data_IF_814144829717
#
_entry.id   IF_814144829717
#
_cell.length_a   1.000
_cell.length_b   1.000
_cell.length_c   1.000
_cell.angle_alpha   90.00
_cell.angle_beta   90.00
_cell.angle_gamma   90.00
#
_symmetry.space_group_name_H-M   'P 1'
#
loop_
_entity.id
_entity.type
_entity.pdbx_description
1 polymer ?
#
# COMPACT_ATOMS: atom_id res chain seq x y z
N UNK A 1 48.09 -79.50 -8.55
CA UNK A 1 47.62 -78.61 -9.22
C UNK A 1 46.88 -77.71 -9.35
N UNK A 2 46.96 -76.28 -9.70
CA UNK A 2 46.27 -75.18 -9.45
C UNK A 2 45.31 -74.72 -10.60
N UNK A 3 44.17 -74.36 -9.86
CA UNK A 3 43.07 -74.36 -10.70
C UNK A 3 42.41 -72.64 -10.68
N UNK A 4 43.20 -71.93 -11.71
CA UNK A 4 43.13 -70.35 -11.78
C UNK A 4 41.04 -70.12 -12.43
N UNK A 5 40.19 -70.19 -11.49
CA UNK A 5 39.26 -69.79 -11.94
C UNK A 5 38.91 -68.38 -12.74
N UNK A 6 38.88 -67.96 -13.64
CA UNK A 6 38.92 -66.59 -14.24
C UNK A 6 37.02 -66.39 -13.87
N UNK A 7 37.41 -65.30 -13.33
CA UNK A 7 35.66 -64.63 -12.82
C UNK A 7 35.39 -64.00 -14.14
N UNK A 8 34.14 -63.92 -14.52
CA UNK A 8 33.69 -63.51 -16.06
C UNK A 8 32.69 -62.11 -15.31
N UNK A 9 33.17 -61.06 -15.66
CA UNK A 9 33.19 -59.76 -15.28
C UNK A 9 32.38 -58.97 -16.70
N UNK A 10 31.46 -59.98 -17.70
CA UNK A 10 31.11 -59.52 -18.98
C UNK A 10 29.46 -58.93 -18.09
N UNK A 11 29.33 -59.29 -16.97
CA UNK A 11 27.77 -58.84 -16.17
C UNK A 11 27.80 -57.64 -15.92
N UNK A 12 29.41 -56.44 -15.52
CA UNK A 12 29.61 -55.03 -15.57
C UNK A 12 29.61 -54.47 -16.20
N UNK A 13 29.47 -54.60 -17.19
CA UNK A 13 29.82 -53.56 -18.42
C UNK A 13 28.31 -53.55 -19.42
N UNK A 14 27.41 -53.92 -18.50
CA UNK A 14 26.17 -53.93 -19.35
C UNK A 14 25.08 -52.81 -18.27
N UNK A 15 25.68 -52.11 -17.26
CA UNK A 15 24.95 -50.92 -16.56
C UNK A 15 25.28 -49.29 -16.77
N UNK A 16 24.63 -48.98 -18.31
CA UNK A 16 24.43 -47.40 -18.26
C UNK A 16 24.05 -47.36 -17.15
N UNK A 17 25.29 -46.53 -16.40
CA UNK A 17 25.29 -45.27 -15.01
C UNK A 17 25.29 -44.20 -15.57
N UNK A 18 23.39 -43.48 -15.84
CA UNK A 18 24.04 -42.30 -15.75
C UNK A 18 22.93 -41.01 -17.35
N UNK A 19 22.23 -41.91 -17.77
CA UNK A 19 20.82 -40.68 -18.94
C UNK A 19 19.75 -40.68 -18.54
N UNK A 20 19.50 -40.83 -17.20
CA UNK A 20 18.14 -40.58 -17.02
C UNK A 20 17.47 -38.91 -16.14
N UNK A 21 18.67 -38.49 -15.11
CA UNK A 21 18.71 -37.60 -14.45
C UNK A 21 17.99 -36.38 -14.95
N UNK A 22 18.48 -35.93 -16.14
CA UNK A 22 18.11 -34.88 -17.08
C UNK A 22 17.67 -34.68 -18.35
N UNK A 23 16.90 -35.85 -18.65
CA UNK A 23 15.74 -35.10 -19.74
C UNK A 23 14.87 -33.95 -19.12
N UNK A 24 15.15 -32.97 -18.87
CA UNK A 24 14.18 -32.04 -18.63
C UNK A 24 14.02 -31.43 -20.12
N UNK A 25 12.68 -31.28 -20.68
CA UNK A 25 12.46 -30.84 -21.51
C UNK A 25 12.96 -29.42 -21.81
N UNK A 26 13.45 -28.78 -23.03
CA UNK A 26 13.63 -27.10 -22.92
C UNK A 26 12.90 -26.17 -22.57
N UNK A 27 12.10 -26.68 -22.06
CA UNK A 27 10.84 -25.29 -21.50
C UNK A 27 10.60 -25.75 -20.35
N UNK A 28 10.67 -27.24 -19.90
CA UNK A 28 10.65 -27.03 -18.03
C UNK A 28 12.09 -26.31 -17.60
N UNK A 29 13.73 -26.75 -18.42
CA UNK A 29 14.53 -25.52 -18.26
C UNK A 29 14.69 -24.15 -18.18
N UNK A 30 13.22 -23.89 -19.15
CA UNK A 30 13.41 -22.46 -19.49
C UNK A 30 12.36 -21.43 -18.52
N UNK A 31 11.59 -22.39 -17.93
CA UNK A 31 10.63 -22.04 -16.72
C UNK A 31 11.14 -21.92 -15.45
N UNK A 32 12.08 -22.86 -15.18
CA UNK A 32 13.18 -23.04 -13.74
C UNK A 32 14.30 -21.96 -13.75
N UNK A 33 14.47 -21.49 -15.08
CA UNK A 33 15.68 -20.62 -15.02
C UNK A 33 15.02 -18.92 -15.36
N UNK A 34 13.98 -19.36 -16.09
CA UNK A 34 13.12 -17.65 -15.68
C UNK A 34 11.96 -17.16 -14.07
N UNK A 35 11.71 -18.64 -13.64
CA UNK A 35 11.40 -18.42 -12.10
C UNK A 35 12.56 -18.24 -10.87
N UNK A 36 13.65 -19.09 -11.26
CA UNK A 36 15.14 -18.44 -10.74
C UNK A 36 15.43 -17.05 -10.37
N UNK A 37 15.23 -16.19 -11.80
CA UNK A 37 15.53 -14.60 -11.80
C UNK A 37 14.41 -13.62 -11.33
N UNK A 38 13.18 -14.20 -12.27
CA UNK A 38 12.18 -13.31 -11.49
C UNK A 38 11.89 -13.21 -10.30
N UNK A 39 11.58 -14.31 -9.47
CA UNK A 39 11.30 -14.80 -7.70
C UNK A 39 12.16 -13.73 -6.99
N UNK A 40 13.42 -13.92 -7.08
CA UNK A 40 13.83 -12.88 -6.37
C UNK A 40 13.87 -11.23 -6.75
N UNK A 41 13.60 -10.92 -7.91
CA UNK A 41 13.49 -9.63 -8.78
C UNK A 41 12.61 -9.34 -8.40
N UNK A 42 11.16 -9.48 -8.19
CA UNK A 42 10.24 -9.57 -7.79
C UNK A 42 10.13 -9.29 -6.00
N UNK A 43 10.56 -10.62 -5.50
CA UNK A 43 11.00 -10.91 -4.26
C UNK A 43 11.90 -8.99 -3.15
N UNK A 44 12.80 -8.82 -4.07
CA UNK A 44 13.97 -7.59 -3.44
C UNK A 44 12.92 -6.23 -3.85
N UNK A 45 12.37 -6.07 -4.91
CA UNK A 45 11.05 -5.37 -5.66
C UNK A 45 10.29 -4.61 -4.00
N UNK A 46 9.49 -5.81 -4.04
CA UNK A 46 8.54 -5.58 -2.61
C UNK A 46 9.56 -5.60 -1.05
N UNK A 47 10.62 -5.86 -1.11
CA UNK A 47 11.31 -5.92 0.08
C UNK A 47 12.09 -4.47 0.51
N UNK A 48 12.27 -4.17 -0.84
CA UNK A 48 13.38 -3.13 -1.17
C UNK A 48 12.29 -1.80 -0.64
N UNK A 49 11.07 -1.93 -0.60
CA UNK A 49 10.22 -0.89 -0.34
C UNK A 49 9.78 -0.34 1.00
N UNK A 50 10.23 -1.62 1.73
CA UNK A 50 9.84 -1.61 2.95
C UNK A 50 10.87 -0.85 4.45
N UNK A 51 12.16 -1.01 3.85
CA UNK A 51 13.56 -0.57 4.65
C UNK A 51 13.72 0.72 4.82
N UNK A 52 13.11 1.95 5.21
CA UNK A 52 13.53 3.24 5.11
C UNK A 52 12.62 3.88 6.06
N UNK A 53 11.93 3.82 6.84
CA UNK A 53 11.14 4.67 8.01
C UNK A 53 11.02 3.65 9.39
N UNK A 54 11.18 4.49 10.36
CA UNK A 54 10.23 4.01 11.32
C UNK A 54 8.92 3.83 11.08
N UNK A 55 8.19 2.39 11.25
CA UNK A 55 7.38 1.78 10.52
C UNK A 55 5.76 2.38 11.45
N UNK A 56 5.30 4.00 11.05
CA UNK A 56 4.44 3.93 11.45
C UNK A 56 3.21 2.82 11.68
N UNK A 57 2.78 2.49 12.90
CA UNK A 57 2.12 1.38 12.51
C UNK A 57 0.60 1.20 11.73
N UNK A 58 0.27 0.48 11.00
CA UNK A 58 -0.86 0.52 10.19
C UNK A 58 -1.82 -0.43 10.66
N UNK A 59 -3.30 0.43 10.67
CA UNK A 59 -4.22 -0.32 11.17
C UNK A 59 -5.20 -1.27 10.52
N UNK A 60 -5.46 -1.01 9.29
CA UNK A 60 -5.99 -1.84 8.53
C UNK A 60 -5.08 -2.43 7.16
N UNK A 61 -3.54 -3.58 7.67
CA UNK A 61 -3.01 -4.12 6.90
C UNK A 61 -4.02 -4.92 6.40
N UNK A 62 -3.58 -5.50 4.88
CA UNK A 62 -4.15 -5.62 3.73
C UNK A 62 -3.85 -7.27 3.78
N UNK A 63 -4.68 -8.19 4.60
CA UNK A 63 -4.36 -9.50 4.91
C UNK A 63 -3.69 -10.26 3.56
N UNK A 64 -2.81 -11.59 3.49
CA UNK A 64 -2.64 -12.04 2.27
C UNK A 64 -3.30 -12.11 1.31
N UNK A 65 -2.99 -12.26 -0.05
CA UNK A 65 -3.59 -11.95 -0.75
C UNK A 65 -4.94 -11.01 -1.13
N UNK A 66 -4.90 -10.33 0.16
CA UNK A 66 -6.02 -9.00 0.32
C UNK A 66 -5.58 -7.50 -0.51
N UNK A 67 -6.08 -7.30 -1.68
CA UNK A 67 -5.83 -5.49 -2.66
C UNK A 67 -5.63 -4.69 -1.33
N UNK A 68 -4.61 -3.45 -1.29
CA UNK A 68 -5.16 -2.63 -0.41
C UNK A 68 -6.17 -1.64 -1.21
N UNK A 69 -6.86 -1.69 -2.03
CA UNK A 69 -8.16 -1.19 -2.71
C UNK A 69 -9.08 -2.05 -1.55
N UNK A 70 -9.44 -2.87 -1.38
CA UNK A 70 -10.13 -3.20 -0.82
C UNK A 70 -10.45 -2.74 0.97
N UNK A 71 -9.21 -2.46 1.58
CA UNK A 71 -8.92 -1.88 2.84
C UNK A 71 -9.98 -0.34 2.15
N UNK A 72 -9.38 0.11 1.11
CA UNK A 72 -9.73 1.42 1.38
C UNK A 72 -11.48 1.41 0.39
N UNK A 73 -12.15 0.48 0.05
CA UNK A 73 -13.36 0.56 0.08
C UNK A 73 -14.12 -0.19 1.24
N UNK A 74 -13.69 -0.38 2.51
CA UNK A 74 -14.62 -0.90 3.79
C UNK A 74 -13.80 -0.20 4.43
N UNK A 75 -13.34 1.38 4.24
CA UNK A 75 -12.78 2.44 5.44
C UNK A 75 -14.20 3.16 5.64
N UNK A 76 -14.95 3.76 4.86
CA UNK A 76 -15.88 4.60 4.80
C UNK A 76 -16.63 3.76 5.80
N UNK A 77 -17.09 2.45 5.91
CA UNK A 77 -18.10 1.88 7.15
C UNK A 77 -17.44 1.32 8.20
N UNK A 78 -16.14 1.34 8.24
CA UNK A 78 -15.57 1.12 9.94
C UNK A 78 -14.78 1.86 10.32
N UNK A 79 -14.11 3.17 9.80
CA UNK A 79 -13.02 3.49 9.70
C UNK A 79 -13.28 4.60 11.33
N UNK A 80 -14.28 4.71 12.03
CA UNK A 80 -14.50 5.21 13.42
C UNK A 80 -14.27 4.02 14.24
N UNK A 81 -14.46 3.26 13.93
CA UNK A 81 -14.33 1.73 14.98
C UNK A 81 -12.54 1.51 14.98
N UNK A 82 -11.94 1.81 13.66
CA UNK A 82 -10.26 1.62 13.49
C UNK A 82 -9.83 2.71 14.03
N UNK A 83 -10.34 3.81 14.04
CA UNK A 83 -9.98 4.47 14.57
C UNK A 83 -9.83 5.03 16.15
N UNK A 84 -11.20 4.20 16.58
CA UNK A 84 -11.13 4.07 18.19
C UNK A 84 -10.70 3.05 18.70
N UNK A 85 -10.44 2.25 18.08
CA UNK A 85 -9.38 0.91 18.15
C UNK A 85 -8.07 1.58 18.16
N UNK A 86 -7.55 1.98 17.36
CA UNK A 86 -5.99 2.10 16.88
C UNK A 86 -5.88 3.85 18.37
N UNK A 87 -6.69 4.09 18.96
CA UNK A 87 -6.51 4.99 20.03
C UNK A 87 -6.17 4.25 21.50
N UNK A 88 -6.99 2.89 21.58
CA UNK A 88 -6.68 2.20 22.10
C UNK A 88 -5.40 1.53 22.51
N UNK A 89 -5.14 1.14 20.84
CA UNK A 89 -3.82 -0.22 21.25
C UNK A 89 -2.68 1.06 21.33
N UNK A 90 -2.49 2.08 20.56
CA UNK A 90 -1.63 3.10 19.97
C UNK A 90 -1.89 4.79 20.51
N UNK A 91 -1.86 4.37 22.23
CA UNK A 91 -2.09 5.65 23.07
C UNK A 91 -0.65 6.87 22.54
N UNK A 92 -0.87 8.31 22.24
CA UNK A 92 -0.36 9.35 21.92
C UNK A 92 1.16 8.77 20.63
N UNK A 93 0.63 7.92 20.01
CA UNK A 93 1.32 6.91 18.71
C UNK A 93 1.27 7.98 17.49
N UNK A 94 2.03 8.12 16.14
CA UNK A 94 1.43 8.26 15.07
C UNK A 94 0.52 7.21 14.47
N UNK A 95 -0.54 7.14 13.77
CA UNK A 95 -1.19 5.70 13.64
C UNK A 95 -1.19 6.03 11.63
N UNK A 96 -1.50 4.97 10.84
CA UNK A 96 -1.56 4.84 9.47
C UNK A 96 -2.81 4.18 8.83
N UNK A 97 -3.68 4.60 8.24
CA UNK A 97 -5.10 4.52 7.68
C UNK A 97 -5.03 4.07 6.31
N UNK A 98 -5.38 2.53 5.76
CA UNK A 98 -5.62 2.87 4.04
C UNK A 98 -7.19 3.61 3.90
N UNK A 99 -7.47 4.37 3.38
CA UNK A 99 -8.45 5.11 3.32
C UNK A 99 -8.94 5.17 1.88
N UNK A 100 -10.18 5.05 1.39
CA UNK A 100 -10.31 5.75 0.31
C UNK A 100 -10.27 6.58 -0.33
N UNK A 101 -9.76 7.42 0.44
CA UNK A 101 -8.57 8.61 0.08
C UNK A 101 -7.37 8.99 -0.35
N UNK A 102 -6.88 7.31 0.03
CA UNK A 102 -5.83 7.04 -0.03
C UNK A 102 -5.00 6.42 1.49
N UNK A 103 -3.55 6.63 1.42
CA UNK A 103 -3.25 6.22 2.90
C UNK A 103 -3.15 7.90 3.64
N UNK A 104 -3.63 7.62 5.16
CA UNK A 104 -3.70 8.85 5.73
C UNK A 104 -3.37 8.27 7.34
N UNK A 105 -2.37 9.68 8.18
CA UNK A 105 -1.32 9.58 8.74
C UNK A 105 -2.24 10.48 10.13
N UNK A 106 -2.47 9.69 10.70
CA UNK A 106 -3.34 10.23 12.20
C UNK A 106 -2.34 10.84 13.31
N UNK A 107 -1.85 11.99 13.36
CA UNK A 107 -0.64 12.37 14.52
C UNK A 107 -1.02 12.44 16.33
N UNK A 108 -0.70 11.95 16.95
CA UNK A 108 -1.32 12.30 18.54
C UNK A 108 -1.57 13.87 18.60
N UNK A 109 -2.28 14.22 19.37
CA UNK A 109 -2.99 15.92 19.53
C UNK A 109 -1.49 16.70 20.52
N UNK A 110 -0.83 16.19 21.01
CA UNK A 110 0.50 17.05 21.17
C UNK A 110 1.32 17.42 20.59
N UNK A 111 1.42 17.09 18.74
CA UNK A 111 1.99 17.61 17.69
C UNK A 111 1.11 18.84 16.63
N UNK A 112 -0.04 18.46 17.57
CA UNK A 112 -0.81 19.59 16.39
C UNK A 112 -0.09 20.90 16.60
N UNK A 113 0.35 21.91 17.34
CA UNK A 113 0.79 22.62 17.19
C UNK A 113 2.61 22.74 16.40
N UNK A 114 3.20 21.89 16.66
CA UNK A 114 4.18 21.48 15.42
C UNK A 114 3.71 21.49 13.81
N UNK A 115 2.53 20.73 13.51
CA UNK A 115 2.09 20.14 12.13
C UNK A 115 1.70 21.69 11.85
N UNK A 116 0.81 22.71 12.64
CA UNK A 116 0.57 23.84 11.99
C UNK A 116 1.29 24.90 11.48
N UNK A 117 2.69 24.53 12.31
CA UNK A 117 3.78 25.39 11.91
C UNK A 117 4.26 25.24 10.46
N UNK A 118 4.47 23.96 9.86
CA UNK A 118 5.00 23.29 8.46
C UNK A 118 3.99 24.39 7.50
N UNK A 119 5.02 25.08 6.76
CA UNK A 119 5.00 25.66 5.54
C UNK A 119 4.42 24.92 4.17
N UNK A 120 4.88 23.38 4.04
CA UNK A 120 4.25 22.65 3.23
C UNK A 120 2.88 22.17 3.53
N UNK A 121 2.58 22.04 4.82
CA UNK A 121 1.20 21.81 5.01
C UNK A 121 0.52 22.73 4.74
N UNK A 122 -0.70 22.51 3.47
CA UNK A 122 -2.01 23.44 3.23
C UNK A 122 -3.10 22.37 3.68
N UNK A 123 -3.54 22.95 5.30
CA UNK A 123 -4.62 22.65 5.26
C UNK A 123 -5.79 22.87 4.70
N UNK A 124 -5.91 23.92 4.39
CA UNK A 124 -6.82 24.86 3.69
C UNK A 124 -7.53 23.95 2.50
N UNK A 125 -6.35 23.99 1.44
CA UNK A 125 -6.38 23.10 0.28
C UNK A 125 -7.03 21.77 0.39
N UNK A 126 -6.11 21.23 1.30
CA UNK A 126 -6.81 19.53 1.69
C UNK A 126 -8.60 19.60 2.12
N UNK A 127 -8.46 20.18 3.02
CA UNK A 127 -10.19 20.37 3.46
C UNK A 127 -11.24 20.69 2.14
N UNK A 128 -10.63 21.48 1.32
CA UNK A 128 -11.65 21.87 0.04
C UNK A 128 -11.40 20.72 -1.12
N UNK A 129 -10.49 20.15 -1.10
CA UNK A 129 -10.53 19.25 -2.19
C UNK A 129 -11.09 17.54 -1.65
N UNK A 130 -11.51 17.39 -0.07
CA UNK A 130 -11.80 16.40 0.33
C UNK A 130 -13.66 16.72 0.03
N UNK A 131 -14.16 18.09 0.13
CA UNK A 131 -15.63 18.06 0.17
C UNK A 131 -15.89 17.31 -1.18
N UNK A 132 -16.92 16.75 -1.10
CA UNK A 132 -17.82 16.57 -2.92
C UNK A 132 -18.07 17.81 -3.45
N UNK A 133 -17.83 18.40 -4.34
CA UNK A 133 -18.00 19.53 -4.88
C UNK A 133 -19.65 19.66 -5.06
N UNK A 134 -20.32 18.45 -5.56
CA UNK A 134 -21.38 18.12 -5.49
C UNK A 134 -22.55 17.48 -4.26
N UNK A 135 -21.66 17.80 -3.49
CA UNK A 135 -22.73 17.81 -2.29
C UNK A 135 -23.31 19.45 -1.65
N UNK A 136 -24.26 19.24 -1.50
CA UNK A 136 -25.06 20.88 -1.03
C UNK A 136 -24.38 21.22 0.34
N UNK A 137 -23.63 22.40 -0.39
CA UNK A 137 -22.60 23.44 0.31
C UNK A 137 -21.28 22.91 0.25
N UNK A 138 -20.78 21.43 -0.77
CA UNK A 138 -19.59 22.07 -1.24
C UNK A 138 -18.89 22.91 -2.16
N UNK A 139 -19.86 23.46 -2.43
CA UNK A 139 -19.21 24.74 -3.61
C UNK A 139 -18.75 25.56 -2.34
N UNK A 140 -19.18 25.63 -1.28
CA UNK A 140 -18.76 27.15 -0.59
C UNK A 140 -17.42 26.22 0.77
N UNK A 141 -17.08 25.60 0.79
CA UNK A 141 -16.04 24.44 0.92
C UNK A 141 -14.61 24.93 -0.12
N UNK A 142 -15.18 24.69 -1.12
CA UNK A 142 -13.82 25.01 -2.14
C UNK A 142 -13.73 26.44 -1.79
N UNK A 143 -14.10 27.64 -1.62
CA UNK A 143 -13.74 29.10 -1.38
C UNK A 143 -13.10 28.89 -0.48
N UNK A 144 -13.21 27.83 0.33
CA UNK A 144 -11.95 28.04 1.95
C UNK A 144 -10.46 28.50 1.33
N UNK A 145 -9.86 27.38 -0.18
CA UNK A 145 -8.76 27.93 -0.69
C UNK A 145 -8.61 29.14 -1.24
N UNK A 146 -9.44 30.08 -1.34
CA UNK A 146 -9.29 31.26 -1.85
C UNK A 146 -9.87 32.16 -1.08
N UNK A 147 -8.95 32.71 0.26
CA UNK A 147 -8.84 33.36 1.04
C UNK A 147 -9.96 34.98 0.83
N UNK A 148 -9.39 35.56 -0.18
CA UNK A 148 -9.83 37.01 -1.02
C UNK A 148 -11.26 36.86 -1.78
N UNK A 149 -11.98 35.02 -1.89
CA UNK A 149 -13.24 35.33 -2.43
C UNK A 149 -14.17 34.72 -1.60
N UNK A 150 -13.84 34.74 -0.30
CA UNK A 150 -14.68 34.20 0.28
C UNK A 150 -15.84 35.71 0.88
N UNK A 151 -14.99 36.60 0.98
CA UNK A 151 -15.21 37.88 1.25
C UNK A 151 -16.37 38.43 0.30
N UNK A 152 -16.01 38.21 -1.20
CA UNK A 152 -16.53 38.92 -2.19
C UNK A 152 -18.01 38.25 -2.75
N UNK A 153 -17.43 36.55 -2.24
CA UNK A 153 -18.90 35.42 -2.59
C UNK A 153 -20.10 36.16 -1.48
N UNK A 154 -19.55 36.38 -0.03
CA UNK A 154 -20.94 36.45 0.79
C UNK A 154 -21.22 37.77 0.46
N UNK A 155 -20.31 38.77 0.19
CA UNK A 155 -20.98 40.39 -0.05
C UNK A 155 -21.80 40.27 -0.92
N UNK A 156 -21.57 39.37 -2.57
CA UNK A 156 -21.79 39.62 -3.69
C UNK A 156 -23.22 38.87 -3.18
N UNK A 157 -23.31 37.61 -2.38
CA UNK A 157 -24.36 36.84 -1.93
C UNK A 157 -25.50 37.53 -1.54
N UNK A 158 -25.14 38.89 -0.18
CA UNK A 158 -25.97 39.61 0.67
C UNK A 158 -26.23 40.20 -0.65
N UNK A 159 -25.89 41.24 -1.25
CA UNK A 159 -25.77 42.41 -2.30
C UNK A 159 -27.15 41.53 -3.01
N UNK A 160 -27.16 40.59 -3.83
CA UNK A 160 -28.17 39.89 -4.95
C UNK A 160 -29.45 39.61 -4.07
N UNK A 161 -29.26 38.96 -2.54
CA UNK A 161 -30.90 38.61 -1.91
C UNK A 161 -31.16 40.24 -1.98
N UNK A 162 -30.55 40.81 -1.56
CA UNK A 162 -31.41 42.22 -1.38
C UNK A 162 -31.59 43.25 -2.80
N UNK A 163 -31.20 43.12 -4.15
CA UNK A 163 -31.94 43.42 -4.95
C UNK A 163 -32.40 42.86 -5.71
N UNK A 164 -33.06 41.32 -5.32
CA UNK A 164 -34.14 40.46 -5.62
C UNK A 164 -35.39 40.53 -4.81
N UNK A 165 -35.23 42.09 -4.67
CA UNK A 165 -36.83 42.27 -3.85
C UNK A 165 -37.29 43.58 -5.07
#
# INVERSE_FOLDING_TARGET
>A
MASSSKLDLAWLQKQPVGQGFLEMSQSTIAVTLAALVLVPVIASYIFAGRKGAAEIPLMNPPGPFELALSKAVQFPQQGLDLYNKARKLFPDQPVKFITNAGTLTILPSDRAQEVKGIRSLDFRKSFSYSAPLTAPGGAALSTFDHPNEIVQTVVSKYLTKRLSI
#
